data_IF_002209731571
#
_entry.id   IF_002209731571
#
_cell.length_a   1.000
_cell.length_b   1.000
_cell.length_c   1.000
_cell.angle_alpha   90.00
_cell.angle_beta   90.00
_cell.angle_gamma   90.00
#
_symmetry.space_group_name_H-M   'P 1'
#
loop_
_entity.id
_entity.type
_entity.pdbx_description
1 polymer ?
#
# COMPACT_ATOMS: atom_id res chain seq x y z
N UNK A 1 2.62 -22.21 8.59
CA UNK A 1 2.98 -20.44 9.03
C UNK A 1 3.09 -20.26 7.93
N UNK A 2 1.86 -19.55 6.59
CA UNK A 2 1.98 -19.17 5.69
C UNK A 2 0.93 -18.21 4.93
N UNK A 3 1.10 -16.80 5.01
CA UNK A 3 -0.20 -16.28 4.44
C UNK A 3 0.00 -16.20 3.32
N UNK A 4 -0.86 -16.77 2.62
CA UNK A 4 -1.49 -16.20 1.46
C UNK A 4 -2.08 -14.89 0.78
N UNK A 5 -1.46 -14.31 0.17
CA UNK A 5 -2.24 -13.09 -0.25
C UNK A 5 -2.97 -13.33 -1.10
N UNK A 6 -4.13 -12.69 -0.41
CA UNK A 6 -5.66 -12.64 -1.16
C UNK A 6 -5.45 -11.04 -1.47
N UNK A 7 -5.26 -10.97 -3.05
CA UNK A 7 -5.53 -8.98 -3.22
C UNK A 7 -7.04 -8.93 -3.80
N UNK A 8 -7.86 -8.23 -3.16
CA UNK A 8 -9.40 -8.05 -3.92
C UNK A 8 -9.50 -7.05 -4.16
N UNK A 9 -9.78 -6.82 -5.75
CA UNK A 9 -9.89 -5.25 -6.54
C UNK A 9 -11.27 -4.28 -5.92
N UNK A 10 -10.63 -3.30 -5.79
CA UNK A 10 -11.24 -1.85 -5.93
C UNK A 10 -12.97 -1.58 -6.02
N UNK A 11 -12.93 -1.04 -4.30
CA UNK A 11 -14.67 -0.29 -4.61
C UNK A 11 -14.32 1.02 -4.26
N UNK A 12 -14.74 2.08 -4.69
CA UNK A 12 -14.98 3.48 -4.32
C UNK A 12 -15.56 3.89 -3.70
N UNK A 13 -15.01 4.53 -2.67
CA UNK A 13 -15.86 5.82 -2.00
C UNK A 13 -16.44 4.99 -0.44
N UNK A 14 -15.49 4.14 0.65
CA UNK A 14 -16.09 4.82 1.97
C UNK A 14 -15.55 5.31 3.24
N UNK A 15 -15.80 6.62 3.60
CA UNK A 15 -15.53 7.58 4.59
C UNK A 15 -16.19 6.86 6.40
N UNK A 16 -15.55 6.76 7.12
CA UNK A 16 -15.78 6.48 8.30
C UNK A 16 -15.39 5.13 8.96
N UNK A 17 -14.45 4.59 9.43
CA UNK A 17 -13.49 3.61 10.42
C UNK A 17 -14.74 2.48 10.07
N UNK A 18 -13.65 1.62 9.42
CA UNK A 18 -14.56 0.43 8.70
C UNK A 18 -14.47 -0.73 9.57
N UNK A 19 -15.32 -0.98 10.60
CA UNK A 19 -15.24 -2.45 10.63
C UNK A 19 -16.33 -3.16 9.92
N UNK A 20 -15.82 -3.82 8.73
CA UNK A 20 -16.83 -4.74 8.01
C UNK A 20 -17.12 -6.21 8.65
N UNK A 21 -18.19 -5.60 8.99
CA UNK A 21 -19.09 -6.86 9.36
C UNK A 21 -19.63 -7.82 8.68
N UNK A 22 -19.35 -9.03 8.03
CA UNK A 22 -19.99 -9.87 7.25
C UNK A 22 -21.29 -10.23 8.23
N UNK A 23 -22.59 -10.47 7.91
CA UNK A 23 -24.07 -10.29 8.62
C UNK A 23 -24.43 -11.85 8.68
N UNK A 24 -23.75 -12.81 8.62
CA UNK A 24 -24.16 -14.39 8.78
C UNK A 24 -23.29 -14.81 9.64
N UNK A 25 -21.99 -15.06 9.95
CA UNK A 25 -21.14 -15.05 11.27
C UNK A 25 -20.08 -14.24 11.70
N UNK A 26 -20.47 -14.38 12.99
CA UNK A 26 -19.43 -13.09 13.56
C UNK A 26 -17.98 -13.29 13.25
N UNK A 27 -17.93 -12.76 11.92
CA UNK A 27 -16.09 -13.26 11.90
C UNK A 27 -15.78 -11.50 11.71
N UNK A 28 -14.61 -11.41 12.10
CA UNK A 28 -13.82 -10.09 12.23
C UNK A 28 -12.79 -9.85 11.51
N UNK A 29 -12.72 -8.40 10.15
CA UNK A 29 -11.99 -8.62 8.92
C UNK A 29 -10.72 -7.68 9.49
N UNK A 30 -9.58 -8.17 9.68
CA UNK A 30 -8.47 -7.26 10.05
C UNK A 30 -7.87 -6.80 8.89
N UNK A 31 -7.98 -5.42 8.92
CA UNK A 31 -6.67 -4.94 7.83
C UNK A 31 -5.30 -4.84 8.43
N UNK A 32 -4.58 -5.43 6.99
CA UNK A 32 -3.51 -5.53 7.51
C UNK A 32 -2.19 -4.58 6.88
N UNK A 33 -2.79 -3.81 5.51
CA UNK A 33 -1.99 -2.93 5.04
C UNK A 33 -2.67 -1.72 3.95
N UNK A 34 -2.90 -1.14 3.72
CA UNK A 34 -3.77 0.02 3.42
C UNK A 34 -2.11 0.93 2.28
N UNK A 35 -2.74 0.82 1.02
CA UNK A 35 -1.83 1.16 0.16
C UNK A 35 -2.03 2.59 -0.86
N UNK A 36 -1.49 3.47 -0.43
CA UNK A 36 -1.95 4.93 -1.23
C UNK A 36 -1.10 5.57 -1.85
N UNK A 37 -1.77 6.11 -3.00
CA UNK A 37 -0.79 7.13 -3.48
C UNK A 37 -1.41 8.65 -3.40
N UNK A 38 -0.59 10.12 -3.48
CA UNK A 38 -1.05 11.28 -3.20
C UNK A 38 0.54 11.55 -4.30
N UNK A 39 -0.42 13.05 -5.01
CA UNK A 39 0.42 13.95 -6.18
C UNK A 39 0.97 15.10 -5.36
N UNK A 40 2.41 15.15 -5.71
CA UNK A 40 2.84 16.62 -5.20
C UNK A 40 3.42 18.08 -6.43
N UNK A 41 2.60 17.66 -7.45
CA UNK A 41 2.31 18.55 -7.98
C UNK A 41 3.80 19.52 -8.40
N UNK A 42 4.85 18.42 -8.28
CA UNK A 42 6.21 19.35 -8.47
C UNK A 42 7.16 18.42 -9.43
N UNK A 43 8.29 18.54 -9.95
CA UNK A 43 9.34 17.19 -9.90
C UNK A 43 10.15 17.37 -8.76
N UNK A 44 11.19 16.33 -8.49
CA UNK A 44 11.63 16.32 -7.24
C UNK A 44 13.30 15.94 -7.68
N UNK A 45 14.20 16.42 -7.53
CA UNK A 45 15.58 15.86 -7.49
C UNK A 45 16.06 14.98 -6.44
N UNK A 46 15.80 12.99 -6.85
CA UNK A 46 15.75 12.42 -5.93
C UNK A 46 17.21 12.08 -5.20
N UNK A 47 18.28 12.19 -6.42
CA UNK A 47 19.67 12.47 -5.88
C UNK A 47 19.82 13.67 -4.31
N UNK A 48 19.31 14.78 -4.56
CA UNK A 48 19.41 15.64 -3.84
C UNK A 48 19.05 14.96 -2.11
N UNK A 49 17.65 14.59 -2.55
CA UNK A 49 16.60 13.80 -1.35
C UNK A 49 17.54 12.53 -0.73
N UNK A 50 17.95 11.79 -1.33
CA UNK A 50 18.79 10.84 -0.96
C UNK A 50 19.83 11.75 -0.38
N UNK A 51 20.69 12.44 -0.66
CA UNK A 51 22.04 12.76 0.14
C UNK A 51 21.55 13.71 1.57
N UNK A 52 20.52 14.09 1.27
CA UNK A 52 20.18 14.96 2.77
C UNK A 52 19.20 14.44 3.40
N UNK A 53 18.59 13.03 3.60
CA UNK A 53 17.65 12.94 4.12
C UNK A 53 18.18 11.33 4.78
N UNK A 54 17.96 11.40 6.27
CA UNK A 54 18.10 10.19 7.20
C UNK A 54 16.95 9.15 6.61
N UNK A 55 17.47 7.40 6.84
CA UNK A 55 16.80 6.87 6.73
C UNK A 55 15.99 6.76 5.00
N UNK A 56 16.67 7.30 4.22
CA UNK A 56 16.34 7.20 2.77
C UNK A 56 17.33 6.10 2.29
N UNK A 57 16.59 5.01 1.29
CA UNK A 57 17.27 4.16 0.37
C UNK A 57 16.91 4.18 -1.19
N UNK A 58 18.29 4.84 -2.09
CA UNK A 58 17.59 5.19 -3.34
C UNK A 58 18.23 4.04 -4.01
N UNK A 59 17.51 3.96 -4.97
CA UNK A 59 17.69 2.60 -5.93
C UNK A 59 17.86 3.69 -7.49
N UNK A 60 18.66 3.97 -7.98
CA UNK A 60 18.81 4.11 -9.66
C UNK A 60 18.51 2.90 -10.06
N UNK A 61 17.81 2.30 -10.41
CA UNK A 61 17.78 1.24 -11.28
C UNK A 61 17.56 1.76 -13.24
N UNK A 62 18.65 0.89 -14.18
CA UNK A 62 18.80 1.37 -15.38
C UNK A 62 17.23 1.09 -16.35
N UNK A 63 16.42 -0.01 -15.85
CA UNK A 63 14.77 -0.71 -16.42
C UNK A 63 14.08 0.18 -15.85
N UNK A 64 13.88 0.85 -14.61
CA UNK A 64 12.51 0.99 -13.48
C UNK A 64 12.87 2.51 -13.56
N UNK A 65 11.79 3.66 -12.87
CA UNK A 65 11.42 4.82 -12.80
C UNK A 65 12.49 4.61 -11.56
N UNK A 66 13.28 5.99 -11.03
CA UNK A 66 14.09 5.93 -9.97
C UNK A 66 13.13 6.65 -9.08
N UNK A 67 13.44 5.70 -8.14
CA UNK A 67 13.14 5.86 -6.82
C UNK A 67 13.85 6.01 -5.50
N UNK A 68 12.60 6.65 -4.57
CA UNK A 68 12.94 6.94 -3.19
C UNK A 68 12.73 6.44 -2.25
N UNK A 69 13.03 5.38 -1.30
CA UNK A 69 12.13 5.09 -0.59
C UNK A 69 12.48 5.73 1.24
N UNK A 70 11.48 6.45 2.06
CA UNK A 70 11.87 6.84 3.50
C UNK A 70 10.46 5.74 4.01
N UNK A 71 11.50 5.29 5.45
CA UNK A 71 10.67 4.91 6.35
C UNK A 71 10.99 5.96 7.45
N UNK A 72 9.74 5.80 7.93
CA UNK A 72 8.92 6.07 9.35
C UNK A 72 8.06 5.65 10.12
N UNK A 73 8.66 5.32 11.65
CA UNK A 73 8.55 4.13 12.22
C UNK A 73 7.14 3.23 11.66
N UNK A 74 6.24 3.63 11.29
CA UNK A 74 5.09 3.06 10.80
C UNK A 74 4.54 3.58 9.69
N UNK A 75 4.97 4.05 8.50
CA UNK A 75 4.97 3.88 7.35
C UNK A 75 6.00 3.91 6.39
N UNK A 76 6.06 3.60 5.18
CA UNK A 76 7.13 3.24 4.62
C UNK A 76 6.87 4.13 3.09
N UNK A 77 7.63 5.31 2.45
CA UNK A 77 6.65 6.41 1.33
C UNK A 77 8.06 5.82 0.08
N UNK A 78 7.39 6.00 -0.93
CA UNK A 78 8.11 5.61 -2.19
C UNK A 78 7.76 7.05 -3.38
N UNK A 79 8.98 7.30 -3.22
CA UNK A 79 9.07 8.97 -4.01
C UNK A 79 9.46 8.62 -4.97
N UNK A 80 8.93 9.39 -6.49
CA UNK A 80 9.28 9.23 -7.90
C UNK A 80 9.81 10.40 -8.36
N UNK A 81 10.23 10.78 -9.20
CA UNK A 81 11.22 11.96 -9.54
C UNK A 81 9.92 12.72 -10.27
N UNK A 82 8.97 12.21 -10.72
CA UNK A 82 7.49 12.99 -11.20
C UNK A 82 6.31 13.71 -10.22
N UNK A 83 7.08 13.71 -8.43
CA UNK A 83 6.30 14.16 -7.70
C UNK A 83 5.66 12.76 -7.28
N UNK A 84 5.33 11.78 -7.50
CA UNK A 84 4.18 11.05 -7.55
C UNK A 84 5.23 10.35 -5.72
N UNK A 85 4.02 10.15 -5.38
CA UNK A 85 4.19 9.43 -3.56
C UNK A 85 3.44 8.05 -3.66
N UNK A 86 3.62 6.74 -3.44
CA UNK A 86 3.06 5.74 -2.99
C UNK A 86 3.66 5.25 -1.37
N UNK A 87 2.15 5.23 -0.93
CA UNK A 87 2.90 5.07 0.82
C UNK A 87 1.98 3.71 1.00
N UNK A 88 2.51 2.97 2.05
CA UNK A 88 2.76 1.55 2.36
C UNK A 88 3.09 1.78 3.98
N UNK A 89 2.06 0.27 4.34
CA UNK A 89 2.83 -0.26 5.94
C UNK A 89 1.36 0.79 6.81
N UNK A 90 0.40 1.18 6.78
CA UNK A 90 -0.40 1.79 7.37
C UNK A 90 -1.67 1.08 7.67
N UNK A 91 -2.20 0.69 8.87
CA UNK A 91 -3.47 -0.38 8.84
C UNK A 91 -4.82 0.29 8.72
N UNK A 92 -5.17 1.64 8.61
CA UNK A 92 -6.24 2.33 8.46
C UNK A 92 -6.03 3.38 7.38
N UNK A 93 -7.46 3.56 6.53
CA UNK A 93 -7.35 4.16 5.54
C UNK A 93 -6.77 5.89 6.23
N UNK A 94 -7.42 6.17 7.52
CA UNK A 94 -6.83 7.65 8.02
C UNK A 94 -5.69 7.74 8.26
N UNK A 95 -4.79 6.64 8.87
CA UNK A 95 -3.42 6.20 9.50
C UNK A 95 -2.97 6.80 7.62
N UNK A 96 -2.93 6.48 6.78
CA UNK A 96 -2.43 6.42 5.70
C UNK A 96 -2.49 7.62 4.82
N UNK A 97 -3.18 8.28 5.15
CA UNK A 97 -3.47 9.68 4.66
C UNK A 97 -2.91 11.25 5.60
N UNK A 98 -2.62 10.78 7.02
CA UNK A 98 -1.90 10.84 7.60
C UNK A 98 -0.21 10.98 7.67
N UNK A 99 -0.38 9.63 7.18
CA UNK A 99 1.41 9.38 6.95
C UNK A 99 1.50 10.00 5.95
N UNK A 100 0.90 10.42 4.68
CA UNK A 100 1.23 11.02 3.43
C UNK A 100 1.48 12.43 3.28
N UNK A 101 0.53 12.93 4.20
CA UNK A 101 0.67 14.89 4.88
C UNK A 101 1.85 14.76 5.30
N UNK A 102 2.54 13.76 6.79
CA UNK A 102 4.14 13.81 6.94
C UNK A 102 4.34 13.68 6.40
N UNK A 103 4.60 13.02 5.29
CA UNK A 103 5.83 12.90 3.64
C UNK A 103 6.11 14.22 3.32
N UNK A 104 4.98 14.90 3.17
CA UNK A 104 4.79 16.19 2.17
C UNK A 104 5.15 16.93 3.05
N UNK A 105 4.61 17.30 4.23
CA UNK A 105 5.48 18.17 5.21
C UNK A 105 7.18 18.24 5.34
N UNK A 106 7.65 16.71 5.70
CA UNK A 106 9.07 16.56 5.48
C UNK A 106 9.79 17.33 4.33
N UNK A 107 8.91 16.79 3.31
CA UNK A 107 9.74 17.84 1.90
C UNK A 107 9.44 19.16 1.82
N UNK A 108 8.85 20.07 2.09
CA UNK A 108 8.18 20.94 2.42
C UNK A 108 9.41 21.49 2.98
N UNK A 109 9.51 21.13 4.28
CA UNK A 109 10.60 21.97 4.82
C UNK A 109 11.84 21.80 4.52
N UNK A 110 12.48 21.42 3.20
CA UNK A 110 13.48 20.47 2.65
C UNK A 110 13.74 21.49 1.54
N UNK A 111 12.43 22.73 1.57
CA UNK A 111 12.49 23.59 0.54
C UNK A 111 11.90 23.53 -0.91
N UNK A 112 11.36 22.37 -1.13
CA UNK A 112 10.95 21.50 -2.53
C UNK A 112 9.32 22.44 -1.85
N UNK A 113 8.43 22.88 -3.63
CA UNK A 113 7.26 23.89 -3.60
C UNK A 113 6.29 22.33 -3.83
N UNK A 114 6.19 21.34 -2.94
CA UNK A 114 5.16 20.04 -2.74
C UNK A 114 3.89 20.50 -2.23
N UNK A 115 3.06 20.22 -2.57
CA UNK A 115 1.33 20.14 -2.63
C UNK A 115 0.93 18.94 -2.44
N UNK A 116 -0.21 19.23 -1.65
CA UNK A 116 -0.55 17.55 -1.02
C UNK A 116 -1.92 17.34 -2.21
N UNK A 117 -1.72 16.57 -3.46
CA UNK A 117 -3.10 17.14 -4.49
C UNK A 117 -3.18 14.89 -4.71
N UNK A 118 -4.67 15.07 -5.17
CA UNK A 118 -4.73 13.79 -5.71
C UNK A 118 -4.79 12.83 -4.66
N UNK A 119 -4.93 12.85 -3.61
CA UNK A 119 -4.90 11.43 -2.32
C UNK A 119 -5.88 10.25 -2.88
N UNK A 120 -5.20 9.03 -3.10
CA UNK A 120 -5.93 7.99 -3.49
C UNK A 120 -5.70 6.62 -3.13
N UNK A 121 -6.63 5.93 -2.84
CA UNK A 121 -6.56 4.90 -2.03
C UNK A 121 -6.04 3.59 -3.13
N UNK A 122 -5.55 2.83 -3.03
CA UNK A 122 -4.45 1.89 -4.66
C UNK A 122 -5.27 0.25 -4.26
N UNK A 123 -4.92 0.14 -2.96
CA UNK A 123 -5.23 -1.42 -2.70
C UNK A 123 -5.53 -1.26 -1.01
N UNK A 124 -6.26 -2.24 -0.75
CA UNK A 124 -6.08 -3.15 1.13
C UNK A 124 -5.69 -4.19 0.84
N UNK A 125 -5.00 -4.57 2.10
CA UNK A 125 -5.11 -6.03 2.49
C UNK A 125 -5.42 -6.44 3.71
N UNK A 126 -6.82 -7.65 3.98
CA UNK A 126 -7.31 -7.78 4.54
C UNK A 126 -7.09 -9.16 5.07
N UNK A 127 -7.20 -9.61 6.10
CA UNK A 127 -7.05 -11.30 6.46
C UNK A 127 -8.55 -11.50 7.60
N UNK A 128 -9.26 -12.78 7.15
CA UNK A 128 -10.01 -12.77 8.12
C UNK A 128 -10.03 -14.63 8.81
N UNK A 129 -10.34 -14.74 9.89
CA UNK A 129 -10.16 -16.40 10.17
C UNK A 129 -11.62 -17.22 9.99
N UNK A 130 -11.93 -17.76 9.33
CA UNK A 130 -12.97 -18.64 9.20
C UNK A 130 -13.24 -19.96 9.62
N UNK A 131 -14.23 -20.76 9.46
CA UNK A 131 -14.41 -21.91 9.63
C UNK A 131 -13.31 -22.88 8.52
N UNK A 132 -12.94 -24.23 9.08
CA UNK A 132 -12.08 -25.29 8.00
C UNK A 132 -12.95 -25.49 6.75
N UNK A 133 -12.32 -24.69 5.77
CA UNK A 133 -11.99 -25.29 4.62
C UNK A 133 -11.85 -26.43 3.72
N UNK A 134 -12.44 -26.92 3.04
CA UNK A 134 -12.07 -27.62 2.25
C UNK A 134 -11.35 -26.58 0.58
N UNK A 135 -9.99 -26.77 0.51
CA UNK A 135 -9.98 -25.89 -0.86
C UNK A 135 -10.28 -27.10 -1.82
N UNK A 136 -9.53 -28.32 -1.81
CA UNK A 136 -9.69 -29.07 -3.13
C UNK A 136 -11.40 -29.20 -3.64
N UNK A 137 -12.19 -29.38 -3.04
CA UNK A 137 -13.49 -29.13 -2.75
C UNK A 137 -14.38 -28.44 -4.15
N UNK A 138 -12.99 -26.87 -3.35
CA UNK A 138 -13.73 -25.68 -3.43
C UNK A 138 -12.99 -25.36 -5.14
N UNK A 139 -11.77 -25.80 -5.08
CA UNK A 139 -11.00 -25.57 -6.67
C UNK A 139 -12.15 -26.52 -7.66
N UNK A 140 -12.28 -27.64 -7.24
CA UNK A 140 -13.16 -28.27 -8.22
C UNK A 140 -14.72 -27.77 -8.93
N UNK A 141 -15.41 -27.04 -7.63
CA UNK A 141 -16.47 -26.58 -8.25
C UNK A 141 -16.31 -24.77 -8.89
N UNK A 142 -15.56 -24.25 -8.41
CA UNK A 142 -14.88 -22.92 -8.75
C UNK A 142 -13.38 -22.69 -10.05
N UNK A 143 -13.39 -23.38 -10.85
CA UNK A 143 -12.35 -23.61 -11.20
C UNK A 143 -11.72 -22.19 -12.49
N UNK A 144 -12.75 -21.75 -12.55
CA UNK A 144 -12.49 -20.11 -13.21
C UNK A 144 -12.06 -19.30 -12.23
N UNK A 145 -12.43 -19.82 -11.03
CA UNK A 145 -12.03 -18.37 -10.10
C UNK A 145 -11.19 -18.47 -9.22
N UNK A 146 -10.60 -19.89 -8.68
CA UNK A 146 -9.35 -20.57 -7.68
C UNK A 146 -8.02 -19.95 -9.14
N UNK A 147 -7.06 -19.71 -8.56
CA UNK A 147 -5.95 -19.76 -9.45
C UNK A 147 -5.19 -20.88 -8.10
N UNK A 148 -4.80 -21.83 -8.93
CA UNK A 148 -3.71 -22.87 -8.01
C UNK A 148 -2.31 -22.03 -7.93
N UNK A 149 -1.58 -21.50 -7.08
CA UNK A 149 -0.81 -20.97 -6.91
C UNK A 149 0.38 -22.30 -7.47
N UNK A 150 1.26 -22.40 -8.74
CA UNK A 150 1.48 -22.85 -9.32
C UNK A 150 2.90 -22.93 -8.45
N UNK A 151 3.55 -23.73 -7.76
CA UNK A 151 4.76 -23.51 -6.89
C UNK A 151 5.72 -24.40 -8.51
N UNK A 152 6.05 -24.07 -9.28
CA UNK A 152 7.24 -24.73 -10.52
C UNK A 152 8.45 -24.03 -9.71
N UNK A 153 8.39 -25.16 -9.22
CA UNK A 153 10.09 -25.98 -9.08
C UNK A 153 11.37 -24.89 -9.31
N UNK A 154 12.48 -25.39 -8.24
CA UNK A 154 13.72 -25.03 -8.48
C UNK A 154 14.11 -23.54 -7.97
#
# INVERSE_FOLDING_TARGET
>A
MQCFDFVATRTHNATRESHVVCRSHNTTLVIVNVISTVDLGCCLDLKFIARRMWNVQYKPQVQRPERVMIREPKATATIFRTGKIICLGTKSVEESRLAARKFVRKLQKFGFPVHFLNFKIQNIVAYCQTFPVDLAELQKVHKGQCRSGDKDSE
#
